data_IF_427311497733
#
_entry.id   IF_427311497733
#
_cell.length_a   1.000
_cell.length_b   1.000
_cell.length_c   1.000
_cell.angle_alpha   90.00
_cell.angle_beta   90.00
_cell.angle_gamma   90.00
#
_symmetry.space_group_name_H-M   'P 1'
#
loop_
_entity.id
_entity.type
_entity.pdbx_description
1 polymer ?
#
# COMPACT_ATOMS: atom_id res chain seq x y z
N UNK A 1 -26.56 12.06 -2.91
CA UNK A 1 -26.05 11.43 -1.64
C UNK A 1 -24.74 12.36 -1.79
N UNK A 2 -24.02 13.49 -1.80
CA UNK A 2 -22.58 13.56 -1.96
C UNK A 2 -21.97 13.17 -0.14
N UNK A 3 -21.37 11.93 -0.11
CA UNK A 3 -20.57 11.67 1.12
C UNK A 3 -19.30 12.58 1.27
N UNK A 4 -19.59 13.10 2.30
CA UNK A 4 -19.24 14.25 2.97
C UNK A 4 -17.72 13.49 3.70
N UNK A 5 -16.47 13.01 2.45
CA UNK A 5 -15.70 12.48 3.16
C UNK A 5 -14.42 13.30 3.76
N UNK A 6 -14.44 14.75 3.96
CA UNK A 6 -13.37 15.39 4.03
C UNK A 6 -13.27 15.36 6.06
N UNK A 7 -11.83 14.88 6.09
CA UNK A 7 -11.07 14.20 7.37
C UNK A 7 -11.51 13.14 7.78
N UNK A 8 -11.54 11.97 6.93
CA UNK A 8 -12.00 10.76 7.46
C UNK A 8 -10.72 9.94 7.72
N UNK A 9 -10.75 8.95 8.58
CA UNK A 9 -9.68 7.53 8.51
C UNK A 9 -9.87 6.26 8.59
N UNK A 10 -9.67 5.54 8.67
CA UNK A 10 -10.04 4.04 8.48
C UNK A 10 -8.22 3.13 8.59
N UNK A 11 -8.26 2.08 9.60
CA UNK A 11 -7.47 1.33 10.07
C UNK A 11 -7.56 0.17 8.47
N UNK A 12 -6.88 -0.02 7.82
CA UNK A 12 -7.10 -0.81 6.90
C UNK A 12 -6.47 -2.50 7.07
N UNK A 13 -7.47 -3.17 8.14
CA UNK A 13 -7.31 -4.10 8.46
C UNK A 13 -7.23 -5.26 8.10
N UNK A 14 -7.83 -5.52 6.89
CA UNK A 14 -8.04 -6.01 5.19
C UNK A 14 -7.10 -6.42 4.75
N UNK A 15 -5.92 -5.50 5.20
CA UNK A 15 -4.60 -5.77 3.98
C UNK A 15 -3.19 -6.32 5.21
N UNK A 16 -2.59 -7.42 4.30
CA UNK A 16 -1.27 -7.82 4.52
C UNK A 16 -0.32 -7.33 3.66
N UNK A 17 0.90 -7.34 4.48
CA UNK A 17 2.11 -6.89 3.99
C UNK A 17 2.72 -7.87 3.40
N UNK A 18 3.70 -8.36 2.26
CA UNK A 18 4.40 -9.46 1.71
C UNK A 18 5.78 -8.28 2.23
N UNK A 19 6.88 -8.91 2.55
CA UNK A 19 8.33 -8.05 2.21
C UNK A 19 8.84 -9.50 1.41
N UNK A 20 9.43 -8.72 0.68
CA UNK A 20 10.59 -8.69 -0.60
C UNK A 20 11.74 -8.72 -0.61
N UNK A 21 12.87 -9.60 0.09
CA UNK A 21 14.36 -9.05 0.06
C UNK A 21 15.30 -9.75 -0.74
N UNK A 22 16.46 -9.61 -0.66
CA UNK A 22 17.71 -10.18 -1.32
C UNK A 22 18.21 -9.38 -2.78
N UNK A 23 19.38 -9.46 -3.31
CA UNK A 23 20.02 -9.22 -4.10
C UNK A 23 19.11 -9.18 -5.44
N UNK A 24 18.38 -10.47 -5.87
CA UNK A 24 17.37 -10.64 -7.14
C UNK A 24 16.06 -9.99 -6.92
N UNK A 25 15.68 -8.93 -5.56
CA UNK A 25 14.08 -8.93 -5.56
C UNK A 25 13.31 -8.33 -6.55
N UNK A 26 14.27 -7.15 -7.41
CA UNK A 26 13.44 -6.59 -8.75
C UNK A 26 13.72 -7.45 -9.56
N UNK A 27 14.90 -8.16 -10.44
CA UNK A 27 14.65 -8.77 -11.43
C UNK A 27 13.70 -10.42 -10.99
N UNK A 28 13.39 -10.87 -9.74
CA UNK A 28 12.27 -11.84 -9.34
C UNK A 28 10.96 -11.18 -9.82
N UNK A 29 10.54 -10.27 -8.94
CA UNK A 29 9.08 -9.56 -8.95
C UNK A 29 9.15 -8.87 -10.23
N UNK A 30 10.06 -8.47 -11.56
CA UNK A 30 10.02 -7.72 -12.91
C UNK A 30 9.55 -9.24 -13.73
N UNK A 31 10.01 -10.51 -13.31
CA UNK A 31 9.32 -11.77 -14.00
C UNK A 31 7.80 -12.61 -13.46
N UNK A 32 7.88 -12.06 -12.18
CA UNK A 32 6.36 -12.32 -11.93
C UNK A 32 5.45 -11.06 -12.08
N UNK A 33 5.01 -10.01 -12.00
CA UNK A 33 4.40 -9.20 -11.88
C UNK A 33 4.36 -8.26 -13.46
N UNK A 34 2.65 -7.85 -13.81
CA UNK A 34 2.46 -7.27 -14.88
C UNK A 34 3.07 -5.63 -15.22
N UNK A 35 3.07 -4.99 -14.32
CA UNK A 35 4.30 -4.12 -14.16
C UNK A 35 5.69 -3.99 -14.31
N UNK A 36 6.33 -3.03 -14.42
CA UNK A 36 7.62 -2.75 -14.58
C UNK A 36 8.17 -2.24 -13.35
N UNK A 37 8.53 -3.35 -12.48
CA UNK A 37 9.00 -3.15 -10.68
C UNK A 37 10.00 -2.10 -10.95
N UNK A 38 11.19 -2.05 -11.80
CA UNK A 38 12.32 -1.14 -12.02
C UNK A 38 12.12 0.59 -12.10
N UNK A 39 10.59 0.55 -12.31
CA UNK A 39 9.51 2.10 -11.80
C UNK A 39 9.33 2.20 -10.71
N UNK A 40 9.54 1.64 -9.66
CA UNK A 40 9.52 1.86 -8.55
C UNK A 40 10.63 2.67 -7.53
N UNK A 41 10.54 3.44 -6.89
CA UNK A 41 11.95 4.06 -6.27
C UNK A 41 11.43 4.95 -4.93
N UNK A 42 12.01 5.10 -4.15
CA UNK A 42 12.30 5.88 -2.62
C UNK A 42 10.96 6.68 -2.55
N UNK A 43 10.74 7.47 -3.58
CA UNK A 43 9.32 8.42 -3.35
C UNK A 43 8.27 7.82 -4.35
N UNK A 44 8.29 6.61 -5.37
CA UNK A 44 7.65 6.17 -6.13
C UNK A 44 6.69 5.10 -5.74
N UNK A 45 5.49 4.50 -5.90
CA UNK A 45 4.71 3.08 -6.00
C UNK A 45 4.04 2.77 -7.43
N UNK A 46 4.28 1.79 -7.25
CA UNK A 46 2.88 1.26 -8.47
C UNK A 46 1.91 0.12 -7.99
N UNK A 47 1.34 0.13 -8.46
CA UNK A 47 0.12 -1.12 -8.84
C UNK A 47 0.78 -1.89 -9.90
N UNK A 48 0.20 -3.64 -9.76
CA UNK A 48 0.38 -3.95 -10.23
C UNK A 48 -0.69 -5.76 -10.14
N UNK A 49 -0.31 -6.35 -11.38
CA UNK A 49 -1.30 -7.47 -10.97
C UNK A 49 0.08 -8.91 -10.75
N UNK A 50 -0.54 -9.99 -10.61
CA UNK A 50 0.02 -11.13 -10.83
C UNK A 50 -1.20 -12.06 -11.50
N UNK A 51 -0.68 -12.16 -12.39
CA UNK A 51 -1.36 -13.33 -12.89
C UNK A 51 -0.91 -15.30 -13.17
N UNK A 52 -2.15 -15.98 -13.59
CA UNK A 52 -1.68 -17.27 -13.76
C UNK A 52 -1.58 -17.30 -15.03
N UNK A 53 -0.50 -18.48 -15.41
CA UNK A 53 0.05 -18.70 -17.36
C UNK A 53 -1.19 -18.51 -18.15
N UNK A 54 -2.55 -18.74 -17.96
CA UNK A 54 -3.60 -18.24 -18.48
C UNK A 54 -4.08 -17.15 -18.82
N UNK A 55 -3.13 -15.80 -18.38
CA UNK A 55 -3.05 -14.33 -18.00
C UNK A 55 -4.38 -14.19 -17.07
N UNK A 56 -5.12 -14.88 -16.17
CA UNK A 56 -5.95 -14.37 -15.13
C UNK A 56 -5.30 -13.79 -13.62
N UNK A 57 -5.65 -12.50 -13.81
CA UNK A 57 -5.16 -12.20 -12.67
C UNK A 57 -5.67 -12.96 -11.22
N UNK A 58 -4.95 -12.96 -10.78
CA UNK A 58 -5.09 -13.53 -9.11
C UNK A 58 -4.57 -13.01 -8.29
N UNK A 59 -3.98 -11.52 -8.43
CA UNK A 59 -4.18 -10.62 -7.35
C UNK A 59 -3.72 -9.29 -8.50
N UNK A 60 -4.28 -8.01 -7.78
CA UNK A 60 -3.96 -6.62 -7.68
C UNK A 60 -3.04 -6.19 -6.03
N UNK A 61 -2.20 -5.56 -6.58
CA UNK A 61 -1.03 -5.39 -5.29
C UNK A 61 -0.23 -3.87 -5.59
N UNK A 62 -0.25 -3.41 -4.70
CA UNK A 62 0.54 -2.17 -4.66
C UNK A 62 1.80 -2.12 -3.63
N UNK A 63 2.87 -1.85 -4.48
CA UNK A 63 4.53 -2.26 -4.56
C UNK A 63 5.30 -1.12 -4.33
N UNK A 64 5.85 -0.82 -3.29
CA UNK A 64 6.82 0.05 -2.65
C UNK A 64 8.03 -0.08 -2.59
N UNK A 65 9.00 0.82 -2.44
CA UNK A 65 10.45 0.27 -1.63
C UNK A 65 10.59 0.70 0.09
N UNK A 66 10.73 0.19 0.59
CA UNK A 66 10.67 0.52 1.98
C UNK A 66 12.42 0.29 2.88
N UNK A 67 13.25 0.71 2.63
CA UNK A 67 14.60 0.43 3.13
C UNK A 67 15.11 -0.40 1.97
N UNK A 68 16.27 -1.52 1.96
CA UNK A 68 16.63 -2.13 1.14
C UNK A 68 15.60 -3.37 0.84
N UNK A 69 14.08 -3.32 1.06
CA UNK A 69 13.29 -4.05 0.16
C UNK A 69 12.16 -4.01 -0.38
N UNK A 70 11.18 -4.57 -1.21
CA UNK A 70 10.26 -4.25 -1.77
C UNK A 70 8.92 -4.81 -1.13
N UNK A 71 8.25 -3.68 -0.98
CA UNK A 71 6.56 -4.55 0.17
C UNK A 71 5.56 -4.57 -1.00
N UNK A 72 4.88 -5.42 -0.41
CA UNK A 72 3.73 -5.53 -1.26
C UNK A 72 2.93 -5.69 -0.73
N UNK A 73 1.58 -4.57 -0.82
CA UNK A 73 0.59 -4.53 0.25
C UNK A 73 -0.74 -5.36 -0.70
N UNK A 74 -1.19 -6.25 -0.07
CA UNK A 74 -2.08 -7.28 -0.36
C UNK A 74 -3.55 -7.54 0.24
N UNK A 75 -4.52 -7.86 -0.10
CA UNK A 75 -5.70 -8.27 0.48
C UNK A 75 -5.38 -9.62 0.98
N UNK A 76 -5.82 -9.45 2.72
CA UNK A 76 -5.60 -10.87 3.69
C UNK A 76 -5.83 -11.86 3.20
N UNK A 77 -6.79 -12.05 2.70
CA UNK A 77 -7.74 -12.89 2.48
C UNK A 77 -7.19 -13.86 1.35
N UNK A 78 -6.25 -13.69 0.53
CA UNK A 78 -5.34 -13.34 -0.25
C UNK A 78 -3.90 -13.54 -0.48
N UNK A 79 -3.66 -13.01 0.60
CA UNK A 79 -1.79 -13.15 0.86
C UNK A 79 -1.50 -14.56 1.02
N UNK A 80 -1.48 -15.42 1.80
CA UNK A 80 -0.63 -16.60 2.00
C UNK A 80 -1.12 -17.66 0.64
N UNK A 81 -1.95 -17.65 0.29
CA UNK A 81 -2.51 -18.34 -1.21
C UNK A 81 -1.35 -17.49 -2.17
N UNK A 82 -1.00 -16.30 -2.23
CA UNK A 82 -0.59 -15.35 -3.43
C UNK A 82 0.83 -15.90 -2.80
N UNK A 83 1.78 -15.59 -1.81
CA UNK A 83 2.45 -15.72 -0.68
C UNK A 83 3.56 -16.99 -1.46
N UNK A 84 2.38 -17.94 -0.92
CA UNK A 84 2.99 -19.10 -1.27
C UNK A 84 2.95 -19.90 -2.86
N UNK A 85 2.43 -19.47 -3.73
CA UNK A 85 2.86 -19.21 -5.10
C UNK A 85 3.72 -18.16 -5.51
N UNK A 86 4.32 -17.12 -5.11
CA UNK A 86 5.11 -16.31 -4.91
C UNK A 86 6.56 -17.42 -4.82
N UNK A 87 6.75 -17.69 -3.58
CA UNK A 87 7.55 -18.41 -3.27
C UNK A 87 7.91 -20.23 -4.18
N UNK A 88 6.72 -20.52 -4.88
CA UNK A 88 7.69 -21.49 -5.90
C UNK A 88 8.28 -21.30 -7.32
N UNK A 89 8.34 -20.12 -7.37
CA UNK A 89 8.88 -19.26 -8.28
C UNK A 89 10.59 -18.81 -8.22
N UNK A 90 11.01 -18.70 -6.78
CA UNK A 90 11.89 -18.41 -5.89
C UNK A 90 12.98 -18.80 -6.70
N UNK A 91 13.52 -20.34 -7.06
CA UNK A 91 13.95 -21.29 -7.51
C UNK A 91 15.61 -21.18 -7.14
N UNK A 92 15.75 -20.65 -7.85
CA UNK A 92 17.87 -20.25 -7.71
C UNK A 92 17.92 -18.76 -7.05
N UNK A 93 16.87 -18.02 -7.61
CA UNK A 93 16.75 -16.41 -7.00
C UNK A 93 17.30 -16.05 -5.83
N UNK A 94 18.34 -15.25 -5.51
CA UNK A 94 18.17 -14.90 -3.92
C UNK A 94 17.62 -13.67 -3.46
N UNK A 95 16.15 -14.24 -3.37
CA UNK A 95 15.22 -13.71 -2.65
C UNK A 95 14.45 -14.46 -1.34
N UNK A 96 14.48 -13.74 -0.13
CA UNK A 96 13.34 -13.99 0.29
C UNK A 96 12.16 -13.25 0.48
N UNK A 97 10.75 -14.02 0.95
CA UNK A 97 9.64 -13.36 0.31
C UNK A 97 8.73 -13.74 2.18
N UNK A 98 8.07 -13.09 2.98
CA UNK A 98 8.01 -13.22 4.25
C UNK A 98 6.60 -12.21 4.14
N UNK A 99 5.15 -12.58 5.21
CA UNK A 99 4.63 -12.05 5.60
C UNK A 99 5.10 -10.78 6.84
N UNK A 100 4.90 -9.64 7.23
CA UNK A 100 4.91 -8.64 8.01
C UNK A 100 3.85 -8.85 8.58
N UNK A 101 4.48 -9.40 9.72
CA UNK A 101 3.50 -9.55 11.14
C UNK A 101 2.68 -8.19 11.98
N UNK A 102 1.97 -8.08 13.15
CA UNK A 102 0.97 -7.46 13.31
C UNK A 102 1.77 -5.90 13.88
N UNK A 103 3.19 -5.93 13.20
CA UNK A 103 4.00 -4.55 13.79
C UNK A 103 3.80 -3.69 12.25
N UNK A 104 3.39 -4.17 11.53
CA UNK A 104 3.16 -2.87 9.93
C UNK A 104 1.71 -2.25 10.23
N UNK A 105 1.37 -1.09 10.59
CA UNK A 105 -0.02 -0.39 10.51
C UNK A 105 -0.40 0.29 8.96
N UNK A 106 -1.23 -0.06 8.46
CA UNK A 106 -1.50 0.73 7.35
C UNK A 106 -3.00 1.61 7.44
N UNK A 107 -3.12 2.84 7.36
CA UNK A 107 -4.49 4.12 7.79
C UNK A 107 -4.38 4.27 6.63
N UNK A 108 -5.83 4.08 5.88
CA UNK A 108 -5.87 5.17 4.76
C UNK A 108 -6.74 6.80 5.84
N UNK A 109 -6.62 8.03 4.64
CA UNK A 109 -7.28 9.20 5.20
C UNK A 109 -7.64 9.61 3.81
N UNK A 110 -8.27 10.88 4.13
CA UNK A 110 -9.14 11.52 3.00
C UNK A 110 -9.33 12.66 3.40
N UNK A 111 -9.14 13.54 2.32
CA UNK A 111 -9.18 15.43 3.20
C UNK A 111 -7.93 16.10 2.81
N UNK A 112 -8.52 17.12 2.01
CA UNK A 112 -7.29 18.31 2.03
C UNK A 112 -6.78 18.97 2.98
N UNK A 113 -7.00 19.17 4.20
CA UNK A 113 -6.49 19.77 5.22
C UNK A 113 -5.40 19.69 5.48
N UNK A 114 -4.36 20.52 6.04
CA UNK A 114 -3.27 20.36 5.98
C UNK A 114 -3.38 19.61 7.53
N UNK A 115 -2.06 18.99 7.08
CA UNK A 115 -2.21 18.48 9.01
C UNK A 115 -1.69 19.23 10.01
N UNK A 116 -1.73 18.89 11.24
CA UNK A 116 -1.64 20.39 12.08
C UNK A 116 0.33 20.47 11.90
N UNK A 117 0.96 19.76 11.98
CA UNK A 117 2.36 19.72 11.21
C UNK A 117 2.68 20.45 9.84
N UNK A 118 2.90 21.69 9.71
CA UNK A 118 2.93 22.73 8.64
C UNK A 118 4.46 21.86 7.94
N UNK A 119 4.96 21.50 8.62
CA UNK A 119 6.24 20.81 7.88
C UNK A 119 6.26 19.81 7.43
N UNK A 120 5.59 18.78 6.99
CA UNK A 120 5.16 17.62 6.87
C UNK A 120 3.80 18.29 5.64
N UNK A 121 4.68 17.75 4.29
CA UNK A 121 3.98 17.77 3.20
C UNK A 121 3.17 16.62 2.43
N UNK A 122 2.19 16.53 1.95
CA UNK A 122 1.50 15.55 1.25
C UNK A 122 2.11 15.54 0.39
N UNK A 123 2.20 14.34 -0.34
CA UNK A 123 2.45 13.99 -1.77
C UNK A 123 1.60 14.29 -3.01
N UNK A 124 2.16 15.14 -4.06
CA UNK A 124 1.14 15.93 -4.30
C UNK A 124 0.56 14.97 -5.79
N UNK A 125 1.38 13.78 -5.89
CA UNK A 125 0.91 13.12 -7.55
C UNK A 125 0.59 12.09 -6.96
N UNK A 126 -0.48 11.04 -8.02
CA UNK A 126 -0.86 9.66 -7.65
C UNK A 126 0.71 8.86 -7.58
N UNK A 127 0.46 8.01 -6.61
CA UNK A 127 1.46 7.00 -5.86
C UNK A 127 2.90 7.43 -5.74
N UNK A 128 3.22 8.96 -5.80
CA UNK A 128 4.06 9.59 -4.91
C UNK A 128 4.35 9.53 -3.48
N UNK A 129 5.47 9.20 -2.76
CA UNK A 129 5.40 8.88 -1.55
C UNK A 129 6.09 10.15 -1.16
N UNK A 130 6.11 10.14 0.15
CA UNK A 130 6.13 11.36 0.99
C UNK A 130 6.75 10.33 2.48
N UNK A 131 7.85 9.82 2.99
CA UNK A 131 8.27 10.18 3.99
C UNK A 131 8.73 11.25 5.22
N UNK A 132 8.55 10.82 6.59
CA UNK A 132 8.11 11.95 7.30
C UNK A 132 8.29 11.16 8.76
N UNK A 133 9.20 11.21 9.64
CA UNK A 133 9.04 10.78 11.33
C UNK A 133 8.80 9.26 11.35
N UNK A 134 9.74 8.71 10.32
CA UNK A 134 9.21 7.35 10.48
C UNK A 134 8.44 6.42 10.06
N UNK A 135 7.28 7.37 9.32
CA UNK A 135 6.20 7.02 8.75
C UNK A 135 6.07 7.12 7.45
N UNK A 136 5.30 6.68 6.05
CA UNK A 136 5.30 6.51 5.15
C UNK A 136 3.95 7.57 4.78
N UNK A 137 4.19 8.34 3.80
CA UNK A 137 2.52 8.72 3.21
C UNK A 137 2.55 8.84 1.98
N UNK A 138 1.50 8.07 1.46
CA UNK A 138 1.38 8.02 -0.06
C UNK A 138 -0.10 7.88 -0.49
N UNK A 139 -0.05 8.88 -2.11
CA UNK A 139 -1.15 9.34 -1.95
C UNK A 139 -1.56 8.39 -3.37
N UNK A 140 -2.78 7.74 -2.41
CA UNK A 140 -3.71 6.57 -3.44
C UNK A 140 -4.71 6.97 -3.67
N UNK A 141 -5.06 7.87 -3.91
CA UNK A 141 -6.32 8.80 -4.55
C UNK A 141 -5.71 9.75 -6.23
N UNK A 142 -6.21 8.79 -7.12
CA UNK A 142 -6.27 9.26 -8.38
C UNK A 142 -7.07 10.60 -8.84
N UNK A 143 -8.33 10.20 -8.18
CA UNK A 143 -9.47 11.27 -8.70
C UNK A 143 -9.94 11.51 -7.29
N UNK A 144 -8.89 11.36 -6.38
CA UNK A 144 -9.59 12.20 -4.87
C UNK A 144 -8.20 12.21 -4.09
N UNK A 145 -8.51 13.15 -3.28
CA UNK A 145 -7.74 13.46 -1.97
C UNK A 145 -7.34 11.98 -0.93
N UNK A 146 -6.90 11.36 -1.24
CA UNK A 146 -6.67 10.01 -0.29
C UNK A 146 -5.79 9.41 -0.81
N UNK A 147 -5.05 9.13 0.79
CA UNK A 147 -3.82 8.89 0.85
C UNK A 147 -4.01 7.94 2.04
N UNK A 148 -2.23 6.90 2.13
CA UNK A 148 -2.39 6.12 3.06
C UNK A 148 -1.04 6.21 3.53
N UNK A 149 -1.31 5.93 4.78
CA UNK A 149 -0.12 6.30 6.29
C UNK A 149 0.24 4.93 6.52
N UNK A 150 1.41 4.62 6.32
CA UNK A 150 1.94 3.21 6.74
C UNK A 150 3.61 3.24 7.45
N UNK A 151 3.78 2.27 8.42
CA UNK A 151 4.68 1.99 9.21
C UNK A 151 4.75 1.58 10.14
N UNK A 152 5.11 1.51 11.24
CA UNK A 152 5.62 0.52 12.17
C UNK A 152 4.60 1.44 13.27
N UNK A 153 3.53 0.10 13.82
CA UNK A 153 2.17 0.40 14.10
C UNK A 153 2.24 1.80 15.44
N UNK A 154 3.42 1.25 16.29
CA UNK A 154 3.57 2.39 17.34
C UNK A 154 3.76 4.00 16.79
N UNK A 155 5.01 3.79 15.50
CA UNK A 155 5.26 5.24 14.82
C UNK A 155 4.02 6.00 14.20
N UNK A 156 3.13 4.70 13.48
CA UNK A 156 1.64 5.55 12.73
C UNK A 156 0.81 5.87 13.97
N UNK A 157 0.49 5.01 14.89
CA UNK A 157 -0.63 6.08 15.81
C UNK A 157 0.22 7.01 16.58
N UNK A 158 1.65 7.36 17.02
CA UNK A 158 1.82 8.26 17.28
C UNK A 158 1.84 9.12 16.28
N UNK A 159 2.06 9.47 14.82
CA UNK A 159 1.43 10.20 13.94
C UNK A 159 0.42 10.48 14.07
N UNK A 160 -0.84 10.11 13.91
CA UNK A 160 -1.98 10.07 13.64
C UNK A 160 -2.31 11.00 14.51
N UNK A 161 -2.32 10.76 15.70
CA UNK A 161 -2.37 11.90 17.42
C UNK A 161 -1.83 13.16 16.95
N UNK A 162 -1.04 12.93 16.69
CA UNK A 162 0.21 14.23 16.25
C UNK A 162 -0.93 14.99 15.32
N UNK A 163 -1.12 14.22 14.42
CA UNK A 163 -1.26 15.31 13.37
C UNK A 163 -2.62 15.45 12.72
N UNK A 164 -3.61 14.15 13.27
CA UNK A 164 -4.71 14.17 12.42
C UNK A 164 -5.57 14.06 13.63
N UNK A 165 -5.89 14.81 14.73
CA UNK A 165 -6.39 14.64 15.94
C UNK A 165 -8.35 14.84 15.72
N UNK A 166 -8.34 15.91 14.76
CA UNK A 166 -9.69 16.23 13.93
C UNK A 166 -10.60 14.94 12.82
N UNK A 167 -9.86 13.94 12.42
CA UNK A 167 -10.30 13.45 11.92
C UNK A 167 -11.45 11.99 12.73
N UNK A 168 -11.88 11.90 12.15
CA UNK A 168 -13.20 10.65 12.59
C UNK A 168 -13.12 9.33 11.51
N UNK A 169 -13.46 8.33 11.82
CA UNK A 169 -13.52 7.25 11.15
C UNK A 169 -14.68 7.03 10.15
N UNK A 170 -14.22 6.31 8.80
CA UNK A 170 -14.95 5.87 7.91
C UNK A 170 -14.97 4.03 8.11
N UNK A 171 -16.22 3.76 7.40
CA UNK A 171 -16.40 2.11 7.27
C UNK A 171 -15.21 1.89 5.83
N UNK A 172 -15.34 0.78 5.78
CA UNK A 172 -14.29 0.01 4.98
C UNK A 172 -15.52 0.12 3.31
N UNK A 173 -16.26 0.08 3.62
CA UNK A 173 -17.20 0.42 2.32
C UNK A 173 -17.06 1.45 2.09
N UNK A 174 -17.17 2.77 2.61
CA UNK A 174 -16.86 4.00 1.93
C UNK A 174 -15.68 4.07 1.54
N UNK A 175 -14.38 3.69 1.62
CA UNK A 175 -13.02 2.95 1.57
C UNK A 175 -13.10 2.43 0.03
N UNK A 176 -13.74 1.29 0.00
CA UNK A 176 -14.55 0.49 -1.19
C UNK A 176 -14.71 1.27 -2.20
N UNK A 177 -15.75 2.20 -1.61
CA UNK A 177 -16.42 3.06 -2.61
C UNK A 177 -15.09 4.22 -3.34
N UNK A 178 -14.52 4.23 -2.44
CA UNK A 178 -13.55 5.40 -3.26
C UNK A 178 -12.39 4.47 -4.29
N UNK A 179 -11.48 3.28 -3.72
CA UNK A 179 -11.37 2.56 -4.50
C UNK A 179 -12.34 2.19 -6.25
N UNK A 180 -13.17 2.08 -6.32
CA UNK A 180 -13.95 1.98 -7.19
C UNK A 180 -13.94 3.24 -8.22
N UNK A 181 -14.20 4.68 -7.49
CA UNK A 181 -14.05 5.76 -8.62
C UNK A 181 -12.51 6.37 -8.77
N UNK A 182 -11.53 5.86 -7.88
CA UNK A 182 -10.07 5.66 -8.54
C UNK A 182 -10.00 4.74 -9.33
N UNK A 183 -10.46 3.71 -9.81
CA UNK A 183 -10.04 2.69 -11.13
C UNK A 183 -9.56 1.40 -10.10
N UNK A 184 -9.00 1.48 -8.56
CA UNK A 184 -8.67 0.41 -8.16
C UNK A 184 -9.31 -0.91 -8.41
N UNK A 185 -9.00 -2.03 -8.59
CA UNK A 185 -9.55 -3.75 -8.51
C UNK A 185 -9.48 -3.68 -7.27
N UNK A 186 -10.44 -4.49 -6.58
CA UNK A 186 -10.59 -5.29 -5.47
C UNK A 186 -10.47 -6.76 -6.49
N UNK A 187 -9.47 -7.88 -5.48
CA UNK A 187 -9.34 -9.10 -6.37
C UNK A 187 -9.88 -10.28 -4.92
N UNK A 188 -10.83 -11.05 -4.82
CA UNK A 188 -11.29 -11.58 -3.95
C UNK A 188 -11.38 -12.44 -4.43
N UNK A 189 -11.02 -14.02 -3.58
CA UNK A 189 -11.19 -15.06 -3.50
C UNK A 189 -12.53 -16.08 -5.03
#
# INVERSE_FOLDING_TARGET
MSLNLENKFILLSTSSMIKVEGDDRVPFLQGQLTQDIKLISHDKALFAGFCNPKGRVLAFMLCFEEHDSIHIQIDSSIAEPILRRLKMYVLRSKVSLNLLDNQFTCVGFVGSKPLLNQDIKLPENYLDIVRSHDVMIMRVGKNTERYQLMGDTTKVNTFMKLNLPEYTSMSMESWDNLNIIDGIPNIYP
#
